data_IF_174647038707
#
_entry.id   IF_174647038707
#
_cell.length_a   1.000
_cell.length_b   1.000
_cell.length_c   1.000
_cell.angle_alpha   90.00
_cell.angle_beta   90.00
_cell.angle_gamma   90.00
#
_symmetry.space_group_name_H-M   'P 1'
#
loop_
_entity.id
_entity.type
_entity.pdbx_description
1 polymer ?
#
# COMPACT_ATOMS: atom_id res chain seq x y z
N UNK A 1 60.14 -46.71 -28.14
CA UNK A 1 59.64 -45.48 -28.86
C UNK A 1 58.41 -44.73 -27.85
N UNK A 2 57.68 -45.93 -27.05
CA UNK A 2 56.53 -45.07 -26.79
C UNK A 2 56.79 -44.78 -25.36
N UNK A 3 57.64 -44.39 -24.66
CA UNK A 3 57.63 -43.93 -23.19
C UNK A 3 57.74 -42.33 -23.31
N UNK A 4 58.47 -41.88 -24.70
CA UNK A 4 58.53 -40.33 -25.08
C UNK A 4 56.69 -39.80 -24.76
N UNK A 5 55.73 -40.33 -25.51
CA UNK A 5 54.58 -39.85 -26.11
C UNK A 5 53.51 -39.69 -24.85
N UNK A 6 53.74 -40.40 -23.65
CA UNK A 6 53.30 -41.01 -22.17
C UNK A 6 53.54 -39.68 -21.22
N UNK A 7 54.88 -39.29 -21.60
CA UNK A 7 55.74 -38.16 -20.73
C UNK A 7 54.83 -36.84 -21.22
N UNK A 8 55.13 -36.62 -22.32
CA UNK A 8 54.76 -35.74 -22.73
C UNK A 8 53.31 -35.27 -22.73
N UNK A 9 52.11 -36.32 -22.68
CA UNK A 9 50.98 -36.29 -22.27
C UNK A 9 50.54 -36.04 -20.97
N UNK A 10 51.67 -36.44 -20.29
CA UNK A 10 51.15 -36.16 -18.82
C UNK A 10 51.90 -34.59 -18.08
N UNK A 11 52.67 -34.07 -19.12
CA UNK A 11 53.31 -32.71 -18.58
C UNK A 11 52.29 -31.49 -19.55
N UNK A 12 51.68 -31.95 -20.62
CA UNK A 12 50.42 -31.32 -21.03
C UNK A 12 49.43 -31.10 -20.12
N UNK A 13 48.73 -32.56 -19.91
CA UNK A 13 48.13 -32.34 -18.90
C UNK A 13 48.46 -31.68 -17.18
N UNK A 14 49.29 -31.63 -17.25
CA UNK A 14 49.83 -30.66 -15.76
C UNK A 14 49.35 -29.46 -15.72
N UNK A 15 50.04 -28.77 -17.15
CA UNK A 15 49.79 -27.60 -17.84
C UNK A 15 48.77 -27.08 -17.93
N UNK A 16 47.66 -27.93 -18.47
CA UNK A 16 45.98 -27.59 -18.66
C UNK A 16 45.79 -27.77 -17.20
N UNK A 17 45.71 -28.63 -16.18
CA UNK A 17 45.17 -28.28 -15.02
C UNK A 17 45.75 -27.25 -14.57
N UNK A 18 46.77 -26.77 -14.31
CA UNK A 18 47.59 -25.48 -13.97
C UNK A 18 46.84 -24.02 -14.27
N UNK A 19 46.90 -24.31 -15.97
CA UNK A 19 45.97 -23.07 -16.19
C UNK A 19 44.46 -22.94 -15.74
N UNK A 20 43.59 -23.93 -16.00
CA UNK A 20 42.49 -24.48 -15.27
C UNK A 20 42.46 -23.91 -13.89
N UNK A 21 43.31 -24.17 -13.17
CA UNK A 21 43.43 -24.05 -11.60
C UNK A 21 43.41 -22.53 -11.37
N UNK A 22 44.18 -21.58 -12.14
CA UNK A 22 44.25 -20.17 -11.91
C UNK A 22 43.05 -19.82 -12.90
N UNK A 23 42.55 -20.08 -13.84
CA UNK A 23 41.32 -19.58 -13.87
C UNK A 23 40.15 -19.92 -13.11
N UNK A 24 39.85 -20.80 -12.65
CA UNK A 24 38.60 -21.51 -11.24
C UNK A 24 39.28 -20.55 -10.40
N UNK A 25 40.60 -20.31 -10.12
CA UNK A 25 40.93 -18.77 -8.83
C UNK A 25 40.11 -17.57 -8.71
N UNK A 26 40.56 -17.46 -10.37
CA UNK A 26 40.46 -16.13 -11.02
C UNK A 26 38.70 -15.46 -10.63
N UNK A 27 37.96 -16.90 -11.09
CA UNK A 27 36.26 -16.99 -11.17
C UNK A 27 35.78 -16.60 -10.12
N UNK A 28 36.67 -17.26 -9.01
CA UNK A 28 36.00 -17.65 -7.47
C UNK A 28 36.48 -16.58 -7.00
N UNK A 29 37.44 -15.72 -7.20
CA UNK A 29 37.94 -14.26 -7.00
C UNK A 29 36.70 -12.97 -7.28
N UNK A 30 36.74 -13.35 -8.58
CA UNK A 30 35.37 -12.31 -9.71
C UNK A 30 34.06 -11.95 -8.85
N UNK A 31 33.78 -13.91 -8.65
CA UNK A 31 32.17 -14.22 -7.96
C UNK A 31 32.35 -13.38 -6.24
N UNK A 32 33.45 -13.66 -5.91
CA UNK A 32 33.47 -13.07 -4.46
C UNK A 32 33.50 -11.82 -4.19
N UNK A 33 33.87 -10.41 -5.04
CA UNK A 33 34.60 -9.22 -5.26
C UNK A 33 33.00 -8.64 -5.79
N UNK A 34 32.37 -9.40 -6.85
CA UNK A 34 30.63 -9.54 -7.18
C UNK A 34 29.48 -9.62 -5.95
N UNK A 35 29.63 -10.63 -5.29
CA UNK A 35 28.78 -10.47 -3.99
C UNK A 35 29.68 -9.36 -3.18
N UNK A 36 30.62 -8.99 -2.94
CA UNK A 36 30.69 -8.61 -2.03
C UNK A 36 29.93 -7.06 -1.96
N UNK A 37 30.09 -6.11 -3.98
CA UNK A 37 29.68 -5.36 -4.33
C UNK A 37 27.95 -5.29 -4.44
N UNK A 38 27.88 -6.53 -4.35
CA UNK A 38 26.39 -6.34 -4.30
C UNK A 38 26.03 -6.21 -2.99
N UNK A 39 26.26 -7.21 -2.06
CA UNK A 39 25.71 -6.67 -0.55
C UNK A 39 25.89 -5.36 0.20
N UNK A 40 26.87 -4.64 -0.74
CA UNK A 40 26.75 -3.34 -0.31
C UNK A 40 26.17 -2.35 -1.11
N UNK A 41 25.75 -2.65 -2.64
CA UNK A 41 24.31 -2.19 -2.72
C UNK A 41 23.00 -2.14 -1.98
N UNK A 42 22.84 -4.10 -1.32
CA UNK A 42 22.13 -3.92 -0.76
C UNK A 42 21.47 -3.17 0.53
N UNK A 43 22.80 -2.77 1.34
CA UNK A 43 22.61 -2.16 2.62
C UNK A 43 22.41 -0.41 1.96
N UNK A 44 22.94 -0.62 0.82
CA UNK A 44 22.49 0.96 0.89
C UNK A 44 21.22 1.41 0.10
N UNK A 45 21.09 0.56 -0.77
CA UNK A 45 19.09 0.14 -0.87
C UNK A 45 18.39 0.25 0.16
N UNK A 46 18.29 -0.56 1.35
CA UNK A 46 18.16 -0.96 2.16
C UNK A 46 17.49 0.82 3.15
N UNK A 47 19.13 1.55 3.55
CA UNK A 47 19.52 2.47 4.01
C UNK A 47 18.55 3.48 3.15
N UNK A 48 18.33 3.94 2.43
CA UNK A 48 17.39 4.84 1.23
C UNK A 48 15.77 4.41 1.55
N UNK A 49 15.68 3.19 1.35
CA UNK A 49 13.85 2.76 1.80
C UNK A 49 13.55 2.87 2.96
N UNK A 50 14.52 2.78 3.51
CA UNK A 50 14.03 3.11 4.73
C UNK A 50 14.04 4.57 5.55
N UNK A 51 15.31 5.62 4.94
CA UNK A 51 15.16 6.63 5.05
C UNK A 51 13.67 7.41 4.35
N UNK A 52 13.62 7.00 3.52
CA UNK A 52 12.24 7.32 2.85
C UNK A 52 10.91 6.67 3.44
N UNK A 53 11.17 5.97 4.39
CA UNK A 53 9.61 5.25 4.79
C UNK A 53 9.52 6.34 5.90
N UNK A 54 10.49 6.72 6.88
CA UNK A 54 10.61 7.61 7.67
C UNK A 54 10.70 8.83 7.65
N UNK A 55 10.80 9.36 6.45
CA UNK A 55 10.26 10.64 6.24
C UNK A 55 8.99 10.61 5.68
N UNK A 56 8.05 9.66 5.26
CA UNK A 56 6.81 9.27 5.23
C UNK A 56 6.15 9.71 6.44
N UNK A 57 6.44 8.66 7.15
CA UNK A 57 6.11 8.25 8.48
C UNK A 57 5.89 10.51 9.26
N UNK A 58 7.30 10.91 9.41
CA UNK A 58 7.47 11.86 9.77
C UNK A 58 6.09 13.13 9.01
N UNK A 59 6.15 12.88 7.66
CA UNK A 59 5.29 13.96 6.84
C UNK A 59 3.87 13.59 7.54
N UNK A 60 3.48 11.92 7.54
CA UNK A 60 1.86 11.51 7.99
C UNK A 60 1.41 11.78 9.52
N UNK A 61 2.26 12.04 10.42
CA UNK A 61 2.86 12.36 11.81
C UNK A 61 2.24 13.93 11.73
N UNK A 62 2.96 14.86 11.09
CA UNK A 62 2.89 16.50 10.69
C UNK A 62 1.52 16.60 10.41
N UNK A 63 1.13 16.46 9.33
CA UNK A 63 -0.46 16.45 8.96
C UNK A 63 -1.90 15.80 9.61
N UNK A 64 -0.53 14.58 10.66
CA UNK A 64 -2.42 14.48 11.28
C UNK A 64 -1.83 14.96 12.87
N UNK A 65 -1.02 15.94 13.08
CA UNK A 65 -0.90 16.55 14.52
C UNK A 65 -0.54 15.72 15.71
N UNK A 66 0.39 14.66 14.98
CA UNK A 66 0.56 13.94 16.09
C UNK A 66 1.65 14.62 17.65
N UNK A 67 1.27 14.50 18.77
CA UNK A 67 2.03 14.58 19.91
C UNK A 67 3.86 15.08 19.45
N UNK A 68 4.45 13.68 19.23
CA UNK A 68 5.79 13.34 18.86
C UNK A 68 6.48 15.17 17.71
N UNK A 69 5.44 15.40 16.90
CA UNK A 69 5.56 16.14 15.86
C UNK A 69 5.00 17.32 15.79
N UNK A 70 5.86 18.15 15.85
CA UNK A 70 5.46 19.69 15.51
C UNK A 70 6.47 20.49 13.99
N UNK A 71 5.67 21.49 13.93
CA UNK A 71 6.23 22.41 12.57
C UNK A 71 8.06 22.95 13.40
N UNK A 72 7.69 22.78 14.59
CA UNK A 72 9.27 23.65 14.90
C UNK A 72 10.39 22.46 14.85
N UNK A 73 9.75 21.23 14.94
CA UNK A 73 11.10 19.91 15.01
C UNK A 73 11.16 19.22 14.08
N UNK A 74 10.32 19.35 12.66
CA UNK A 74 10.19 18.74 11.88
C UNK A 74 11.43 18.56 11.59
N UNK A 75 12.01 19.92 10.61
CA UNK A 75 12.76 20.12 10.43
C UNK A 75 14.37 19.58 10.92
N UNK A 76 14.57 19.67 12.44
CA UNK A 76 15.66 18.74 12.67
C UNK A 76 15.69 17.79 12.99
N UNK A 77 14.15 16.53 12.61
CA UNK A 77 13.98 15.49 12.57
C UNK A 77 14.35 14.88 11.96
N UNK A 78 14.29 15.53 10.37
CA UNK A 78 14.44 15.22 9.04
C UNK A 78 15.68 15.25 8.86
N UNK A 79 16.71 16.68 9.71
CA UNK A 79 17.69 16.71 9.47
C UNK A 79 18.31 15.61 10.34
N UNK A 80 18.56 14.63 11.31
CA UNK A 80 18.61 14.19 11.68
C UNK A 80 18.33 12.84 11.07
N UNK A 81 17.31 12.08 10.55
CA UNK A 81 17.35 11.08 9.64
C UNK A 81 18.06 11.35 8.31
N UNK A 82 18.43 12.55 7.78
CA UNK A 82 19.19 12.21 6.56
C UNK A 82 20.95 12.18 7.35
N UNK A 83 21.25 12.05 8.75
CA UNK A 83 22.45 12.33 9.16
C UNK A 83 22.78 10.72 9.46
N UNK A 84 21.68 9.64 9.16
CA UNK A 84 21.59 8.58 9.36
C UNK A 84 22.86 7.05 8.82
N UNK A 85 23.74 7.00 10.02
CA UNK A 85 24.89 6.08 9.25
C UNK A 85 24.39 4.68 9.74
N UNK A 86 24.47 3.60 9.24
CA UNK A 86 24.53 2.05 9.33
C UNK A 86 25.49 1.78 10.40
N UNK A 87 25.54 1.01 11.20
CA UNK A 87 26.59 0.40 11.95
C UNK A 87 26.45 -0.95 12.21
N UNK A 88 27.39 -2.29 12.36
CA UNK A 88 27.28 -3.45 12.56
C UNK A 88 26.70 -3.64 13.84
N UNK A 89 25.54 -4.55 14.02
CA UNK A 89 24.82 -4.43 15.16
C UNK A 89 25.75 -4.83 16.40
N UNK A 90 26.08 -5.51 16.49
CA UNK A 90 27.46 -6.59 16.98
C UNK A 90 28.38 -5.59 17.95
N UNK A 91 28.54 -4.54 17.21
CA UNK A 91 29.47 -2.98 17.72
C UNK A 91 28.59 -2.30 18.82
N UNK A 92 27.08 -2.21 18.62
CA UNK A 92 26.35 -1.49 19.49
C UNK A 92 25.93 -1.95 20.92
N UNK A 93 25.35 -4.04 20.14
CA UNK A 93 24.60 -4.69 20.73
C UNK A 93 25.57 -5.12 22.36
N UNK A 94 26.74 -5.31 21.67
CA UNK A 94 28.07 -6.03 22.33
C UNK A 94 27.17 -7.66 22.56
N UNK A 95 27.23 -7.69 23.86
CA UNK A 95 26.57 -9.77 24.29
C UNK A 95 25.63 -9.78 24.02
N UNK A 96 24.33 -8.78 24.14
CA UNK A 96 23.30 -8.76 23.85
C UNK A 96 22.72 -8.82 22.19
N UNK A 97 23.89 -9.17 21.41
CA UNK A 97 23.51 -9.16 19.21
C UNK A 97 23.06 -10.26 19.65
N UNK A 98 23.69 -11.74 20.24
CA UNK A 98 23.44 -13.22 19.72
C UNK A 98 21.69 -12.92 20.34
N UNK A 99 21.48 -12.90 21.77
CA UNK A 99 19.97 -12.88 22.36
C UNK A 99 19.02 -11.75 21.28
N UNK A 100 19.37 -11.15 21.19
CA UNK A 100 18.32 -9.88 19.93
C UNK A 100 18.46 -10.77 18.80
N UNK A 101 19.49 -11.03 18.12
CA UNK A 101 19.15 -11.41 16.81
C UNK A 101 18.08 -12.82 16.73
N UNK A 102 18.61 -13.65 18.22
CA UNK A 102 17.50 -15.12 17.63
C UNK A 102 16.53 -14.75 18.34
N UNK A 103 15.62 -13.16 18.96
CA UNK A 103 14.69 -13.13 19.29
C UNK A 103 14.01 -11.99 17.91
N UNK A 104 14.81 -11.31 17.17
CA UNK A 104 14.17 -11.00 15.46
C UNK A 104 14.18 -12.53 14.48
N UNK A 105 14.65 -13.49 15.09
CA UNK A 105 14.55 -14.47 13.77
C UNK A 105 13.55 -14.99 14.47
N UNK A 106 13.77 -15.53 15.39
CA UNK A 106 11.93 -16.04 15.53
C UNK A 106 10.67 -15.27 15.85
N UNK A 107 10.77 -13.90 15.25
CA UNK A 107 9.28 -13.47 15.15
C UNK A 107 9.35 -13.13 13.33
N UNK A 108 10.82 -13.25 12.89
CA UNK A 108 10.42 -13.27 11.20
C UNK A 108 10.10 -14.88 10.96
N UNK A 109 10.79 -15.59 11.75
CA UNK A 109 10.11 -17.30 11.12
C UNK A 109 9.05 -17.78 11.37
N UNK A 110 8.12 -16.84 12.28
CA UNK A 110 7.04 -17.65 13.08
C UNK A 110 5.83 -15.93 12.69
N UNK A 111 5.31 -16.40 11.50
CA UNK A 111 4.37 -15.30 10.95
C UNK A 111 3.07 -15.24 11.99
N UNK A 112 2.96 -16.81 12.61
CA UNK A 112 1.74 -17.22 13.88
C UNK A 112 2.12 -15.71 15.48
N UNK A 113 3.56 -15.84 16.07
CA UNK A 113 4.12 -15.27 16.75
C UNK A 113 4.15 -13.89 16.98
N UNK A 114 4.72 -14.10 15.64
CA UNK A 114 4.24 -12.22 14.98
C UNK A 114 2.84 -11.47 15.34
N UNK A 115 1.83 -12.08 15.13
CA UNK A 115 0.66 -11.83 14.37
C UNK A 115 0.24 -11.24 15.95
N UNK A 116 -0.01 -12.66 17.06
CA UNK A 116 -0.39 -12.67 18.13
C UNK A 116 0.71 -11.27 18.83
N UNK A 117 1.75 -11.14 18.90
CA UNK A 117 2.61 -9.84 19.58
C UNK A 117 1.20 -8.97 18.59
N UNK A 118 1.66 -8.53 17.92
CA UNK A 118 0.91 -7.29 17.22
C UNK A 118 -0.64 -7.48 17.79
N UNK A 119 -1.06 -7.97 17.86
CA UNK A 119 -2.81 -8.32 18.00
C UNK A 119 -2.59 -7.82 19.37
N UNK A 120 -1.93 -8.46 20.66
CA UNK A 120 -1.42 -7.66 22.24
C UNK A 120 -1.37 -6.58 22.10
N UNK A 121 -0.40 -5.92 21.51
CA UNK A 121 0.30 -5.13 21.41
C UNK A 121 -1.10 -3.52 20.93
N UNK A 122 -1.36 -4.22 20.10
CA UNK A 122 -2.75 -3.54 19.73
C UNK A 122 -3.92 -3.10 20.46
N UNK A 123 -4.00 -3.96 21.76
CA UNK A 123 -4.82 -3.83 22.96
C UNK A 123 -4.30 -2.95 24.43
N UNK A 124 -3.42 -2.72 23.96
CA UNK A 124 -2.31 -2.12 25.01
C UNK A 124 -2.58 -0.74 24.89
N UNK A 125 -2.55 0.09 26.69
CA UNK A 125 -3.13 1.75 26.38
C UNK A 125 -1.61 2.60 26.26
N UNK A 126 -0.17 1.54 26.65
CA UNK A 126 0.69 1.93 27.22
C UNK A 126 1.70 2.43 25.81
N UNK A 127 1.80 1.75 24.59
CA UNK A 127 2.50 1.41 23.17
C UNK A 127 0.86 2.33 22.64
N UNK A 128 1.58 2.99 21.57
CA UNK A 128 0.45 3.48 20.13
C UNK A 128 0.72 2.31 19.34
N UNK A 129 -0.33 1.66 18.94
CA UNK A 129 -0.59 0.42 17.98
C UNK A 129 0.10 0.93 16.73
N UNK A 130 0.12 1.88 16.50
CA UNK A 130 0.61 2.84 15.30
C UNK A 130 2.11 2.43 15.07
N UNK A 131 2.62 3.03 16.33
CA UNK A 131 4.18 2.67 16.04
C UNK A 131 4.49 1.52 16.50
N UNK A 132 4.07 0.50 17.39
CA UNK A 132 4.24 -0.94 17.06
C UNK A 132 4.48 -1.40 15.85
N UNK A 133 3.08 -1.21 15.22
CA UNK A 133 3.30 -1.89 13.92
C UNK A 133 4.49 -1.35 12.81
N UNK A 134 4.23 -0.01 12.81
CA UNK A 134 5.53 0.73 12.16
C UNK A 134 6.87 0.34 12.19
N UNK A 135 6.95 0.27 13.75
CA UNK A 135 8.51 -0.73 14.33
C UNK A 135 8.45 -2.04 14.06
N UNK A 136 7.86 -2.96 13.64
CA UNK A 136 7.82 -4.65 13.54
C UNK A 136 7.49 -4.43 11.69
N UNK A 137 7.06 -3.65 10.50
CA UNK A 137 7.14 -3.63 9.80
C UNK A 137 8.31 -3.24 8.98
N UNK A 138 9.11 -2.52 9.98
CA UNK A 138 10.59 -1.65 9.62
C UNK A 138 11.76 -2.69 9.73
N UNK A 139 11.34 -2.94 11.22
CA UNK A 139 12.57 -3.95 11.85
C UNK A 139 12.71 -5.51 11.34
N UNK A 140 11.39 -6.01 11.38
CA UNK A 140 11.08 -7.65 11.07
C UNK A 140 11.24 -7.80 9.62
N UNK A 141 10.43 -6.84 9.09
CA UNK A 141 10.19 -7.34 7.25
C UNK A 141 11.07 -5.99 6.71
N UNK A 142 12.15 -5.39 6.95
CA UNK A 142 12.55 -4.28 6.19
C UNK A 142 12.32 -3.30 5.54
N UNK A 143 11.12 -2.58 5.86
CA UNK A 143 10.27 -1.99 4.91
C UNK A 143 9.23 -2.69 3.65
N UNK A 144 9.40 -4.04 3.34
CA UNK A 144 8.66 -5.28 2.23
C UNK A 144 9.69 -4.69 1.12
N UNK A 145 10.93 -4.08 1.34
CA UNK A 145 11.79 -4.34 0.18
C UNK A 145 12.46 -5.56 -0.73
N UNK A 146 12.71 -6.65 -0.08
CA UNK A 146 12.92 -7.94 -1.00
C UNK A 146 11.24 -8.46 -0.79
N UNK A 147 11.50 -9.52 -1.98
CA UNK A 147 10.10 -10.71 -1.96
C UNK A 147 10.18 -11.65 -0.54
N UNK A 148 11.30 -11.79 -0.29
CA UNK A 148 11.01 -12.97 1.30
C UNK A 148 10.72 -11.94 2.14
N UNK A 149 10.92 -10.60 2.69
CA UNK A 149 9.75 -9.89 3.33
C UNK A 149 8.37 -9.66 2.76
N UNK A 150 8.06 -9.62 1.56
CA UNK A 150 6.61 -10.04 0.78
C UNK A 150 6.02 -10.73 1.71
N UNK A 151 6.87 -11.76 1.41
CA UNK A 151 5.87 -13.31 1.54
C UNK A 151 5.69 -13.19 3.41
N UNK A 152 6.87 -12.87 3.86
CA UNK A 152 6.59 -12.75 5.95
C UNK A 152 5.55 -12.14 6.12
N UNK A 153 5.83 -10.76 5.31
CA UNK A 153 4.22 -9.82 5.90
C UNK A 153 3.06 -11.03 5.22
N UNK A 154 2.91 -11.45 4.01
CA UNK A 154 1.89 -11.83 3.59
C UNK A 154 1.47 -13.01 4.36
N UNK A 155 2.36 -13.88 4.77
CA UNK A 155 2.01 -14.88 5.93
C UNK A 155 1.55 -14.50 7.30
N UNK A 156 1.86 -13.05 7.88
CA UNK A 156 1.61 -12.30 9.11
C UNK A 156 0.06 -12.27 9.25
N UNK A 157 -0.65 -11.29 8.08
CA UNK A 157 -1.11 -10.98 7.98
C UNK A 157 -2.36 -11.99 7.55
N UNK A 158 -1.73 -13.55 6.83
CA UNK A 158 -2.93 -14.58 6.94
C UNK A 158 -3.16 -14.92 8.40
N UNK A 159 -1.86 -14.99 9.61
CA UNK A 159 -2.40 -15.20 10.79
C UNK A 159 -3.33 -14.06 11.38
N UNK A 160 -3.08 -12.82 11.18
CA UNK A 160 -3.85 -11.93 11.95
C UNK A 160 -5.08 -11.85 11.66
N UNK A 161 -5.69 -12.53 10.40
CA UNK A 161 -6.86 -13.03 9.77
C UNK A 161 -7.54 -13.93 10.65
N UNK A 162 -6.73 -14.91 10.99
CA UNK A 162 -7.71 -16.06 12.18
C UNK A 162 -6.89 -15.52 13.63
N UNK A 163 -6.17 -14.46 13.53
CA UNK A 163 -6.48 -14.50 15.64
C UNK A 163 -7.25 -12.85 15.37
N UNK A 164 -7.32 -12.11 14.83
CA UNK A 164 -8.32 -11.10 14.88
C UNK A 164 -9.52 -10.80 14.18
N UNK A 165 -9.87 -11.42 12.79
CA UNK A 165 -10.93 -11.51 12.02
C UNK A 165 -11.90 -12.16 12.46
N UNK A 166 -11.99 -13.65 12.08
CA UNK A 166 -12.31 -14.68 12.18
C UNK A 166 -13.12 -15.12 13.74
N UNK A 167 -12.59 -14.59 14.81
CA UNK A 167 -13.10 -15.02 16.02
C UNK A 167 -13.73 -13.51 16.46
N UNK A 168 -13.79 -12.45 15.79
CA UNK A 168 -14.69 -11.17 16.32
C UNK A 168 -15.55 -11.21 15.62
N UNK A 169 -17.00 -10.87 16.55
CA UNK A 169 -18.40 -10.82 15.97
C UNK A 169 -18.74 -10.30 15.09
N UNK A 170 -17.76 -9.37 14.39
CA UNK A 170 -17.82 -8.21 13.43
C UNK A 170 -16.92 -8.05 12.64
N UNK A 171 -15.93 -8.87 11.90
CA UNK A 171 -15.07 -8.68 11.12
C UNK A 171 -14.83 -7.55 9.95
N UNK A 172 -15.93 -7.09 9.28
CA UNK A 172 -16.15 -6.08 8.55
C UNK A 172 -16.01 -4.34 9.38
N UNK A 173 -16.19 -4.62 10.90
CA UNK A 173 -15.97 -3.18 11.24
C UNK A 173 -14.48 -3.34 12.13
N UNK A 174 -14.08 -4.15 12.24
CA UNK A 174 -12.33 -4.29 11.84
C UNK A 174 -12.22 -3.88 10.86
N UNK A 175 -12.05 -4.37 9.49
CA UNK A 175 -11.52 -3.47 8.55
C UNK A 175 -11.62 -2.14 8.38
N UNK A 176 -13.05 -2.08 8.54
CA UNK A 176 -13.62 -0.31 8.06
C UNK A 176 -13.27 0.58 8.90
N UNK A 177 -12.97 0.28 10.71
CA UNK A 177 -12.37 1.49 11.42
C UNK A 177 -10.80 1.46 11.17
N UNK A 178 -9.95 0.63 10.52
CA UNK A 178 -8.98 0.51 10.81
C UNK A 178 -7.69 0.98 11.69
N UNK A 179 -8.10 0.38 13.35
CA UNK A 179 -7.30 0.69 13.93
C UNK A 179 -6.73 -0.35 14.81
N UNK A 180 -7.18 -1.92 14.35
CA UNK A 180 -6.25 -2.77 14.17
C UNK A 180 -5.09 -3.27 14.11
N UNK A 181 -4.39 -4.51 14.00
CA UNK A 181 -2.92 -4.68 13.66
C UNK A 181 -3.65 -5.25 12.07
N UNK A 182 -4.47 -6.30 12.09
CA UNK A 182 -4.37 -6.40 10.39
C UNK A 182 -4.82 -5.28 9.45
N UNK A 183 -5.48 -4.50 9.51
CA UNK A 183 -5.97 -3.49 8.54
C UNK A 183 -4.81 -2.34 8.65
N UNK A 184 -3.86 -2.10 9.46
CA UNK A 184 -2.77 -1.56 9.81
C UNK A 184 -1.67 -2.07 8.59
N UNK A 185 -1.06 -3.31 9.30
CA UNK A 185 -0.54 -4.14 8.43
C UNK A 185 -0.69 -3.90 6.96
N UNK A 186 -1.51 -4.03 6.53
CA UNK A 186 -2.57 -4.46 5.05
C UNK A 186 -2.23 -3.23 4.43
N UNK A 187 -1.87 -1.93 4.87
CA UNK A 187 -1.76 -0.68 4.45
C UNK A 187 -0.59 -0.28 4.06
N UNK A 188 0.36 -0.95 5.41
CA UNK A 188 1.95 -0.49 4.97
C UNK A 188 2.38 -1.68 4.00
N UNK A 189 2.02 -2.82 3.81
CA UNK A 189 1.84 -3.55 3.16
C UNK A 189 1.37 -2.79 1.14
N UNK A 190 0.43 -3.06 1.53
CA UNK A 190 0.05 -2.40 0.06
C UNK A 190 0.39 -1.28 -0.38
N UNK A 191 1.05 -0.13 0.24
CA UNK A 191 1.56 1.39 0.32
C UNK A 191 2.92 0.72 -0.49
N UNK A 192 3.96 -0.12 0.32
CA UNK A 192 4.99 -0.87 0.09
C UNK A 192 4.91 -1.20 -1.80
N UNK A 193 4.41 -2.20 -2.18
CA UNK A 193 3.77 -2.58 -3.51
C UNK A 193 3.59 -2.00 -4.04
N UNK A 194 4.84 -2.12 -4.85
CA UNK A 194 5.62 -1.46 -6.46
C UNK A 194 4.04 -1.69 -7.32
N UNK A 195 3.74 -3.03 -7.54
CA UNK A 195 2.29 -3.81 -8.02
C UNK A 195 1.29 -2.88 -7.88
N UNK A 196 0.93 -2.66 -6.81
CA UNK A 196 -0.46 -1.58 -6.22
C UNK A 196 -0.12 -0.74 -7.14
N UNK A 197 0.95 0.38 -6.82
CA UNK A 197 1.43 1.73 -7.94
C UNK A 197 0.87 1.51 -8.71
N UNK A 198 1.35 0.62 -9.57
CA UNK A 198 0.75 0.42 -11.40
C UNK A 198 -0.18 -0.17 -11.71
N UNK A 199 -0.97 -0.96 -10.63
CA UNK A 199 -2.43 -1.04 -10.76
C UNK A 199 -3.26 -0.24 -10.87
N UNK A 200 -2.92 0.81 -9.42
CA UNK A 200 -3.84 2.09 -9.22
C UNK A 200 -3.61 2.96 -10.07
N UNK A 201 -2.48 3.37 -10.40
CA UNK A 201 -2.10 4.11 -11.85
C UNK A 201 -2.93 3.95 -13.14
N UNK A 202 -2.94 2.74 -13.94
CA UNK A 202 -4.02 2.15 -14.42
C UNK A 202 -4.95 2.49 -14.13
N UNK A 203 -5.89 2.37 -13.23
CA UNK A 203 -6.94 2.16 -12.86
C UNK A 203 -7.85 3.47 -12.27
N UNK A 204 -6.93 4.31 -12.08
CA UNK A 204 -7.43 5.66 -11.33
C UNK A 204 -6.73 7.08 -12.35
N UNK A 205 -5.66 7.20 -12.79
CA UNK A 205 -5.04 8.00 -13.70
C UNK A 205 -5.64 9.21 -14.33
N UNK A 206 -6.63 8.34 -15.32
CA UNK A 206 -6.75 8.92 -16.28
C UNK A 206 -8.53 9.95 -15.58
N UNK A 207 -8.99 9.08 -15.15
CA UNK A 207 -10.26 9.56 -13.91
C UNK A 207 -9.82 10.83 -13.16
N UNK A 208 -8.84 10.81 -12.46
CA UNK A 208 -7.98 11.63 -11.31
C UNK A 208 -8.38 12.68 -12.22
N UNK A 209 -7.21 12.77 -13.16
CA UNK A 209 -6.94 14.08 -14.02
C UNK A 209 -8.36 14.45 -14.95
N UNK A 210 -9.40 13.75 -15.03
CA UNK A 210 -10.59 14.31 -15.27
C UNK A 210 -10.97 15.37 -14.39
N UNK A 211 -11.35 14.96 -13.00
CA UNK A 211 -11.46 15.27 -12.11
C UNK A 211 -10.12 16.89 -11.65
N UNK A 212 -9.07 16.57 -12.23
CA UNK A 212 -8.25 17.53 -11.63
C UNK A 212 -8.14 18.60 -12.75
N UNK A 213 -8.81 18.11 -14.50
CA UNK A 213 -8.89 19.48 -15.25
C UNK A 213 -10.51 20.11 -15.09
N UNK A 214 -11.33 19.86 -14.36
CA UNK A 214 -12.58 20.67 -13.83
C UNK A 214 -13.08 21.05 -12.74
N UNK A 215 -11.89 21.37 -12.32
CA UNK A 215 -11.77 21.84 -10.49
C UNK A 215 -12.01 23.56 -10.50
N UNK A 216 -13.26 23.57 -11.50
CA UNK A 216 -13.57 25.09 -11.34
C UNK A 216 -15.27 25.60 -10.12
N UNK A 217 -16.14 24.19 -10.54
CA UNK A 217 -16.92 24.02 -9.23
C UNK A 217 -17.27 22.85 -8.49
N UNK A 218 -17.39 23.09 -7.30
CA UNK A 218 -17.88 22.16 -6.30
C UNK A 218 -18.94 21.06 -7.30
N UNK A 219 -18.47 19.96 -6.87
CA UNK A 219 -19.46 18.91 -6.80
C UNK A 219 -20.55 18.79 -5.74
N UNK A 220 -20.59 19.39 -4.98
CA UNK A 220 -21.78 19.37 -3.68
C UNK A 220 -23.48 19.40 -4.08
N UNK A 221 -23.91 18.16 -3.58
CA UNK A 221 -25.17 17.96 -3.86
C UNK A 221 -26.31 18.47 -2.46
N UNK A 222 -25.66 19.03 -1.53
CA UNK A 222 -26.34 19.54 -0.84
C UNK A 222 -27.36 21.34 -1.39
N UNK A 223 -28.15 21.09 -1.33
CA UNK A 223 -29.22 21.98 -1.67
C UNK A 223 -28.89 23.39 -1.07
N UNK A 224 -28.31 22.81 0.36
CA UNK A 224 -28.30 23.95 1.06
C UNK A 224 -26.88 24.75 1.32
N UNK A 225 -26.04 23.87 0.68
CA UNK A 225 -24.87 24.27 1.19
C UNK A 225 -23.88 24.65 -0.45
N UNK A 226 -24.46 23.72 -1.51
CA UNK A 226 -24.37 24.19 -2.82
C UNK A 226 -24.35 25.48 -3.60
N UNK A 227 -25.19 26.72 -2.81
CA UNK A 227 -25.19 27.75 -3.40
C UNK A 227 -24.03 28.58 -2.81
N UNK A 228 -23.48 28.41 -1.05
CA UNK A 228 -23.09 29.02 -0.55
C UNK A 228 -21.34 28.78 -1.15
N UNK A 229 -21.23 27.85 -2.26
CA UNK A 229 -19.98 27.68 -2.84
C UNK A 229 -19.48 28.78 -3.45
N UNK A 230 -20.57 29.73 -4.22
CA UNK A 230 -20.21 30.70 -5.09
C UNK A 230 -19.93 32.26 -3.87
N UNK A 231 -19.52 32.94 -4.71
CA UNK A 231 -19.06 34.53 -4.51
C UNK A 231 -20.85 34.86 -4.31
N UNK A 232 -21.19 35.48 -3.29
CA UNK A 232 -22.39 36.36 -3.73
C UNK A 232 -22.62 36.83 -4.67
N UNK A 233 -21.98 37.72 -5.60
CA UNK A 233 -22.57 37.68 -7.02
C UNK A 233 -23.23 36.53 -7.85
N UNK A 234 -21.84 36.19 -7.85
CA UNK A 234 -22.76 34.96 -8.68
C UNK A 234 -23.77 34.21 -8.23
N UNK A 235 -23.81 33.79 -6.93
CA UNK A 235 -24.90 33.19 -6.49
C UNK A 235 -26.22 33.88 -7.09
N UNK A 236 -26.50 35.34 -6.54
CA UNK A 236 -27.46 36.17 -7.24
C UNK A 236 -27.76 35.89 -8.98
N UNK A 237 -26.75 36.11 -9.51
CA UNK A 237 -26.83 35.88 -10.61
C UNK A 237 -27.14 34.06 -10.98
N UNK A 238 -26.58 33.31 -10.40
CA UNK A 238 -27.02 31.98 -11.33
C UNK A 238 -28.58 31.28 -10.54
N UNK A 239 -28.91 31.79 -9.19
CA UNK A 239 -29.86 31.06 -8.40
C UNK A 239 -31.15 32.29 -8.05
N UNK A 240 -30.71 33.96 -7.54
CA UNK A 240 -31.37 34.89 -7.56
C UNK A 240 -31.11 35.43 -6.45
N UNK A 241 -31.89 36.48 -6.14
CA UNK A 241 -31.98 37.33 -4.73
C UNK A 241 -32.53 37.11 -3.99
N UNK A 242 -33.49 36.68 -3.64
CA UNK A 242 -34.62 35.84 -2.88
C UNK A 242 -34.62 34.53 -2.78
N UNK A 243 -33.66 33.86 -1.68
CA UNK A 243 -33.41 32.59 -0.94
C UNK A 243 -34.65 31.89 -1.05
N UNK A 244 -35.96 32.48 -0.69
CA UNK A 244 -37.36 31.92 -0.49
C UNK A 244 -38.37 31.92 -1.67
N UNK A 245 -37.85 32.44 -2.82
CA UNK A 245 -38.54 32.60 -4.02
C UNK A 245 -38.67 30.79 -4.66
N UNK A 246 -39.65 31.07 -5.45
CA UNK A 246 -39.87 29.65 -6.28
C UNK A 246 -39.01 29.49 -6.99
N UNK A 247 -38.87 30.26 -7.75
CA UNK A 247 -37.82 30.44 -8.91
C UNK A 247 -36.00 30.41 -8.33
N UNK A 248 -35.70 30.52 -7.67
CA UNK A 248 -34.81 30.44 -6.60
C UNK A 248 -34.18 28.54 -6.42
N UNK A 249 -35.70 28.30 -5.86
CA UNK A 249 -35.69 26.74 -5.32
C UNK A 249 -35.87 26.26 -6.72
N UNK A 250 -36.27 26.03 -7.87
CA UNK A 250 -36.40 25.61 -8.80
C UNK A 250 -34.95 25.86 -9.63
N UNK A 251 -33.93 26.86 -9.49
CA UNK A 251 -32.59 27.22 -10.13
C UNK A 251 -31.61 26.21 -9.24
N UNK A 252 -31.88 26.03 -8.23
CA UNK A 252 -30.92 25.47 -7.09
C UNK A 252 -31.29 23.82 -7.45
N UNK A 253 -32.69 23.46 -7.80
CA UNK A 253 -32.67 22.08 -8.19
C UNK A 253 -31.97 21.49 -9.58
N UNK A 254 -32.63 23.15 -10.52
CA UNK A 254 -31.82 22.69 -11.88
C UNK A 254 -30.20 22.32 -11.88
N UNK A 255 -29.43 23.03 -11.18
CA UNK A 255 -27.65 23.42 -10.55
C UNK A 255 -27.59 21.75 -10.25
N UNK A 256 -28.53 21.38 -9.37
CA UNK A 256 -27.96 20.31 -8.68
C UNK A 256 -28.38 18.87 -9.43
N UNK A 257 -28.89 18.89 -10.53
CA UNK A 257 -29.45 17.83 -11.27
C UNK A 257 -28.59 17.70 -12.03
N UNK A 258 -27.62 19.00 -12.60
CA UNK A 258 -26.66 18.79 -13.75
C UNK A 258 -25.34 18.55 -12.55
N UNK A 259 -24.98 19.09 -11.11
CA UNK A 259 -24.06 18.35 -10.53
C UNK A 259 -24.40 16.60 -10.26
N UNK A 260 -25.43 16.30 -9.81
CA UNK A 260 -25.38 14.67 -9.90
C UNK A 260 -25.41 14.15 -11.13
N UNK A 261 -25.39 14.54 -12.58
CA UNK A 261 -24.91 14.11 -13.83
C UNK A 261 -23.88 14.05 -14.10
N UNK A 262 -22.94 15.11 -13.43
CA UNK A 262 -21.40 15.16 -13.74
C UNK A 262 -20.87 14.03 -12.72
N UNK A 263 -21.28 14.27 -11.06
CA UNK A 263 -21.04 13.15 -10.58
C UNK A 263 -21.30 11.50 -10.83
N UNK A 264 -22.46 11.18 -11.46
CA UNK A 264 -22.22 10.52 -12.18
C UNK A 264 -21.76 9.96 -13.46
N UNK A 265 -21.12 10.44 -14.38
CA UNK A 265 -20.47 10.21 -15.40
C UNK A 265 -18.91 10.26 -14.80
N UNK A 266 -18.28 10.87 -13.52
CA UNK A 266 -16.93 11.00 -13.13
C UNK A 266 -17.20 9.73 -12.27
N UNK A 267 -18.10 9.00 -11.36
CA UNK A 267 -18.05 7.88 -10.65
C UNK A 267 -17.88 6.95 -11.94
N UNK A 268 -18.54 6.84 -12.67
CA UNK A 268 -18.83 5.48 -14.36
C UNK A 268 -17.14 5.72 -14.69
N UNK A 269 -16.51 7.08 -14.56
CA UNK A 269 -15.02 6.87 -15.75
C UNK A 269 -14.28 6.12 -14.67
N UNK A 270 -14.63 6.54 -12.45
CA UNK A 270 -13.56 5.15 -12.40
C UNK A 270 -13.90 3.98 -12.18
N UNK A 271 -15.22 3.43 -11.92
CA UNK A 271 -15.72 2.24 -12.21
C UNK A 271 -14.67 1.26 -13.51
N UNK A 272 -14.87 2.11 -14.29
CA UNK A 272 -14.90 1.25 -15.46
C UNK A 272 -13.15 1.64 -15.65
N UNK A 273 -12.38 2.79 -15.00
CA UNK A 273 -10.93 2.41 -15.40
C UNK A 273 -10.90 1.14 -14.42
N UNK A 274 -11.07 1.31 -13.44
CA UNK A 274 -11.20 -0.40 -12.22
C UNK A 274 -11.10 -1.99 -13.07
N UNK A 275 -12.24 -1.50 -13.58
CA UNK A 275 -12.85 -3.05 -14.14
C UNK A 275 -11.58 -3.12 -15.31
N UNK A 276 -11.14 -2.48 -16.08
CA UNK A 276 -10.70 -2.74 -17.22
C UNK A 276 -9.11 -2.73 -16.65
N UNK A 277 -8.67 -1.97 -15.71
CA UNK A 277 -7.69 -2.18 -15.13
C UNK A 277 -7.55 -3.58 -13.92
N UNK A 278 -8.23 -4.66 -13.75
CA UNK A 278 -8.35 -5.56 -13.13
C UNK A 278 -7.57 -6.72 -13.30
N UNK A 279 -7.22 -6.77 -14.18
CA UNK A 279 -6.56 -7.81 -14.37
C UNK A 279 -5.17 -7.80 -14.13
N UNK A 280 -4.47 -6.67 -14.19
CA UNK A 280 -3.43 -6.42 -13.46
C UNK A 280 -3.14 -6.32 -12.01
N UNK A 281 -4.56 -6.79 -11.51
CA UNK A 281 -4.16 -6.43 -9.45
C UNK A 281 -3.22 -7.24 -9.22
N UNK A 282 -2.34 -7.01 -8.04
CA UNK A 282 -1.50 -7.47 -7.50
C UNK A 282 -1.48 -9.16 -6.60
N UNK A 283 -0.63 -9.48 -7.01
CA UNK A 283 -0.85 -11.16 -6.84
C UNK A 283 -0.43 -11.39 -5.43
N UNK A 284 -0.04 -10.21 -4.93
CA UNK A 284 0.30 -10.79 -3.47
C UNK A 284 -1.29 -10.31 -2.66
N UNK A 285 -1.73 -9.32 -3.18
CA UNK A 285 -2.83 -8.72 -2.42
C UNK A 285 -4.04 -9.50 -2.74
N UNK A 286 -4.42 -10.49 -4.63
CA UNK A 286 -5.06 -11.61 -4.94
C UNK A 286 -4.87 -12.52 -4.05
N UNK A 287 -3.54 -13.31 -3.38
CA UNK A 287 -3.23 -14.20 -2.47
C UNK A 287 -4.37 -13.88 -1.04
N UNK A 288 -3.88 -13.02 -0.69
CA UNK A 288 -4.20 -12.63 0.50
C UNK A 288 -5.77 -12.25 0.51
N UNK A 289 -6.71 -11.72 -0.12
CA UNK A 289 -8.12 -11.70 -0.52
C UNK A 289 -8.53 -13.03 -0.47
N UNK A 290 -7.80 -14.21 -1.56
CA UNK A 290 -8.68 -15.60 -1.58
C UNK A 290 -8.14 -16.11 0.38
N UNK A 291 -6.76 -16.17 1.18
CA UNK A 291 -7.04 -16.54 2.34
C UNK A 291 -8.20 -15.58 3.41
N UNK A 292 -8.29 -14.43 2.95
CA UNK A 292 -9.49 -13.61 3.77
C UNK A 292 -10.91 -14.35 3.35
N UNK A 293 -11.35 -14.31 2.26
CA UNK A 293 -12.48 -14.98 1.49
C UNK A 293 -12.85 -16.86 2.34
N UNK A 294 -11.75 -17.48 1.76
CA UNK A 294 -11.34 -18.59 2.46
C UNK A 294 -11.73 -18.78 3.60
N UNK A 295 -11.23 -18.12 4.52
CA UNK A 295 -11.40 -18.08 6.29
C UNK A 295 -12.60 -17.66 6.77
N UNK A 296 -12.95 -16.92 5.95
CA UNK A 296 -14.43 -16.33 6.63
C UNK A 296 -15.95 -16.84 6.17
N UNK A 297 -15.64 -17.88 4.78
CA UNK A 297 -16.46 -18.24 4.55
C UNK A 297 -16.62 -19.27 5.17
N UNK A 298 -15.93 -20.26 5.76
CA UNK A 298 -15.67 -21.42 6.94
C UNK A 298 -16.74 -20.75 8.23
N UNK A 299 -17.01 -19.36 8.47
CA UNK A 299 -17.44 -19.12 9.78
C UNK A 299 -18.34 -17.70 9.07
N UNK A 300 -19.14 -17.20 8.33
CA UNK A 300 -20.16 -16.65 7.43
C UNK A 300 -20.68 -16.91 6.32
N UNK A 301 -21.62 -16.32 6.03
CA UNK A 301 -22.16 -16.14 4.69
C UNK A 301 -21.22 -15.93 3.29
N UNK A 302 -21.36 -16.49 2.34
CA UNK A 302 -20.56 -16.47 0.97
C UNK A 302 -20.38 -14.65 0.89
N UNK A 303 -21.78 -14.18 0.87
CA UNK A 303 -22.55 -12.77 0.21
C UNK A 303 -21.59 -11.69 1.96
N UNK A 304 -21.66 -12.12 3.12
CA UNK A 304 -20.84 -11.40 3.90
C UNK A 304 -19.22 -11.57 3.65
N UNK A 305 -18.76 -12.47 3.78
CA UNK A 305 -17.63 -12.79 2.93
C UNK A 305 -16.82 -12.11 2.03
N UNK A 306 -17.80 -11.75 0.69
CA UNK A 306 -17.16 -11.22 -0.19
C UNK A 306 -17.23 -9.78 0.13
N UNK A 307 -18.70 -9.02 0.88
CA UNK A 307 -18.66 -7.92 1.13
C UNK A 307 -17.01 -7.62 2.03
N UNK A 308 -17.01 -7.97 2.98
CA UNK A 308 -15.79 -7.79 3.76
C UNK A 308 -14.63 -7.58 2.95
N UNK A 309 -14.18 -8.37 2.11
CA UNK A 309 -12.75 -8.88 0.39
C UNK A 309 -13.31 -7.60 0.39
N UNK A 310 -14.62 -7.03 -0.18
CA UNK A 310 -14.50 -5.66 -1.06
C UNK A 310 -14.46 -4.57 0.19
N UNK A 311 -14.50 -4.45 1.09
CA UNK A 311 -14.66 -3.81 1.82
C UNK A 311 -12.72 -3.86 2.26
N UNK A 312 -12.52 -4.63 2.00
CA UNK A 312 -10.62 -4.47 2.30
C UNK A 312 -9.66 -3.55 0.71
N UNK A 313 -10.35 -3.82 -0.37
CA UNK A 313 -9.89 -3.18 -1.43
C UNK A 313 -10.95 -1.89 -1.51
N UNK A 314 -12.07 -2.34 -2.10
CA UNK A 314 -12.82 -0.78 -2.02
C UNK A 314 -12.32 0.49 -1.10
N UNK A 315 -12.44 0.36 0.52
CA UNK A 315 -11.96 0.75 1.76
C UNK A 315 -10.93 0.97 1.96
N UNK A 316 -10.04 0.25 1.64
CA UNK A 316 -8.80 0.15 2.41
C UNK A 316 -7.49 0.62 1.48
N UNK A 317 -7.97 0.43 -0.02
CA UNK A 317 -6.81 0.52 -1.17
C UNK A 317 -7.42 1.49 -1.95
N UNK A 318 -8.70 1.22 -2.54
CA UNK A 318 -9.07 2.03 -4.00
C UNK A 318 -9.55 3.88 -3.30
N UNK A 319 -10.21 3.66 -2.19
CA UNK A 319 -10.43 5.11 -1.83
C UNK A 319 -9.28 6.11 -1.38
N UNK A 320 -8.52 5.59 -0.85
CA UNK A 320 -7.58 5.95 0.27
C UNK A 320 -6.91 7.01 -1.25
N UNK A 321 -6.55 6.08 -2.17
CA UNK A 321 -6.05 6.28 -3.66
C UNK A 321 -6.95 7.59 -4.45
N UNK A 322 -7.95 7.17 -4.50
CA UNK A 322 -8.71 8.64 -5.09
C UNK A 322 -8.76 9.52 -4.40
N UNK A 323 -9.30 9.92 -3.32
CA UNK A 323 -9.08 10.95 -2.50
C UNK A 323 -7.91 11.60 -2.34
N UNK A 324 -6.62 11.04 -2.45
CA UNK A 324 -5.09 11.55 -2.24
C UNK A 324 -3.95 10.66 -3.52
N UNK A 325 -4.98 11.20 -4.32
CA UNK A 325 -4.03 10.16 -5.70
C UNK A 325 -2.41 10.77 -5.36
N UNK A 326 -1.89 12.03 -4.60
CA UNK A 326 -0.80 12.30 -4.64
C UNK A 326 0.14 10.83 -3.67
N UNK A 327 -0.46 10.80 -2.50
CA UNK A 327 0.04 9.79 -1.18
C UNK A 327 0.40 8.60 -1.77
N UNK A 328 0.10 8.12 -3.37
CA UNK A 328 -0.16 6.93 -3.49
C UNK A 328 0.61 7.31 -4.82
N UNK A 329 1.41 8.51 -5.32
CA UNK A 329 2.21 8.65 -6.59
C UNK A 329 1.12 8.30 -8.20
N UNK A 330 0.11 8.04 -8.15
CA UNK A 330 -1.08 8.26 -9.13
C UNK A 330 -0.59 9.62 -9.76
N UNK A 331 -0.04 10.42 -9.22
CA UNK A 331 -0.22 11.72 -10.33
C UNK A 331 1.50 12.10 -9.66
N UNK A 332 2.11 12.84 -10.64
CA UNK A 332 3.21 12.79 -10.38
C UNK A 332 3.64 14.82 -9.98
N UNK A 333 3.51 15.70 -10.59
CA UNK A 333 3.75 17.38 -10.35
C UNK A 333 2.39 17.89 -10.60
N UNK A 334 1.50 17.58 -10.96
CA UNK A 334 0.11 17.65 -10.87
C UNK A 334 -0.56 18.64 -9.36
N UNK A 335 -0.65 19.28 -9.52
CA UNK A 335 -0.98 20.25 -8.00
C UNK A 335 -2.71 19.57 -7.81
N UNK A 336 -3.19 19.32 -6.29
CA UNK A 336 -4.57 18.56 -6.08
C UNK A 336 -5.04 20.35 -5.85
N UNK A 337 -6.03 20.83 -6.45
CA UNK A 337 -6.76 22.13 -5.44
C UNK A 337 -7.57 21.59 -4.42
N UNK A 338 -8.47 22.44 -3.65
CA UNK A 338 -9.16 22.16 -2.90
C UNK A 338 -10.44 22.08 -3.02
N UNK A 339 -10.71 22.23 -4.49
CA UNK A 339 -12.47 22.03 -5.21
C UNK A 339 -11.61 20.77 -5.38
N UNK A 340 -10.80 20.04 -6.49
CA UNK A 340 -10.54 19.10 -7.26
C UNK A 340 -10.73 17.91 -6.02
N UNK A 341 -10.17 18.43 -4.71
CA UNK A 341 -9.84 17.83 -3.60
C UNK A 341 -11.12 17.23 -3.09
N UNK A 342 -11.65 18.38 -2.73
CA UNK A 342 -13.85 18.34 -2.61
C UNK A 342 -14.25 17.06 -3.15
N UNK A 343 -14.16 17.17 -4.91
CA UNK A 343 -14.52 16.59 -5.55
C UNK A 343 -14.49 15.01 -5.49
N UNK A 344 -13.41 14.91 -5.80
CA UNK A 344 -12.63 13.62 -5.10
C UNK A 344 -12.94 13.06 -4.47
N UNK A 345 -12.93 13.90 -2.81
CA UNK A 345 -13.62 12.68 -1.69
C UNK A 345 -15.65 13.03 -1.59
N UNK A 346 -15.87 13.68 -2.93
CA UNK A 346 -17.00 13.36 -3.44
C UNK A 346 -17.66 11.88 -4.03
N UNK A 347 -16.85 11.35 -4.97
CA UNK A 347 -16.86 10.15 -5.96
C UNK A 347 -16.35 9.24 -4.87
N UNK A 348 -15.15 9.45 -4.27
CA UNK A 348 -14.72 8.01 -3.34
C UNK A 348 -16.31 7.72 -2.18
N UNK A 349 -16.50 9.18 -1.85
CA UNK A 349 -17.94 8.23 -1.01
C UNK A 349 -18.76 7.65 -2.08
N UNK A 350 -19.25 8.28 -2.95
CA UNK A 350 -20.11 7.44 -4.22
C UNK A 350 -19.86 6.07 -4.23
N UNK A 351 -18.26 5.74 -4.81
CA UNK A 351 -17.87 4.50 -4.86
C UNK A 351 -18.00 3.57 -3.87
N UNK A 352 -17.89 4.47 -2.49
CA UNK A 352 -17.82 3.51 -0.65
C UNK A 352 -19.25 2.57 -0.72
N UNK A 353 -20.41 3.71 -1.25
CA UNK A 353 -21.77 3.43 -1.36
C UNK A 353 -21.97 2.24 -2.22
N UNK A 354 -21.41 2.64 -3.33
CA UNK A 354 -22.26 1.32 -4.89
C UNK A 354 -21.47 -0.05 -4.60
N UNK A 355 -20.26 0.13 -4.31
CA UNK A 355 -19.59 -1.42 -3.67
C UNK A 355 -20.63 -1.84 -2.52
N UNK A 356 -21.43 -1.46 -1.82
CA UNK A 356 -21.87 -2.18 -0.91
C UNK A 356 -23.19 -3.22 -1.36
N UNK A 357 -23.35 -2.55 -3.22
CA UNK A 357 -25.03 -3.53 -3.49
C UNK A 357 -23.74 -4.94 -3.94
N UNK A 358 -24.84 -5.57 -3.85
CA UNK A 358 -24.18 -7.22 -3.59
C UNK A 358 -23.70 -7.52 -4.52
N UNK A 359 -23.94 -6.91 -6.11
CA UNK A 359 -23.86 -7.50 -6.82
C UNK A 359 -22.31 -7.26 -7.33
N UNK A 360 -21.53 -5.54 -7.24
CA UNK A 360 -20.49 -5.05 -7.58
C UNK A 360 -19.77 -5.56 -6.46
N UNK A 361 -19.95 -6.14 -5.28
CA UNK A 361 -19.33 -7.08 -4.51
C UNK A 361 -18.85 -8.36 -4.89
N UNK A 362 -19.71 -9.19 -5.28
CA UNK A 362 -19.67 -10.03 -5.60
C UNK A 362 -18.57 -10.37 -6.97
N UNK A 363 -18.74 -9.14 -8.18
CA UNK A 363 -18.23 -9.26 -9.26
C UNK A 363 -16.60 -8.89 -9.05
N UNK A 364 -16.39 -8.24 -8.38
CA UNK A 364 -15.07 -7.53 -8.21
C UNK A 364 -14.22 -8.52 -7.31
N UNK A 365 -15.03 -9.23 -6.26
CA UNK A 365 -14.30 -10.84 -5.44
C UNK A 365 -13.83 -11.28 -6.88
N UNK A 366 -14.98 -11.97 -7.53
CA UNK A 366 -14.84 -13.30 -8.00
C UNK A 366 -14.31 -12.50 -9.30
N UNK A 367 -14.07 -11.09 -10.00
CA UNK A 367 -12.72 -11.31 -10.77
C UNK A 367 -11.52 -11.29 -10.47
N UNK A 368 -11.21 -10.64 -9.12
CA UNK A 368 -9.83 -11.13 -8.48
C UNK A 368 -9.26 -12.56 -8.14
N UNK A 369 -10.55 -12.98 -7.75
CA UNK A 369 -10.17 -14.52 -7.44
C UNK A 369 -10.01 -15.34 -8.73
N UNK A 370 -10.36 -14.82 -10.05
CA UNK A 370 -10.42 -15.62 -11.47
C UNK A 370 -8.99 -15.23 -12.05
N UNK A 371 -8.09 -14.00 -11.63
CA UNK A 371 -7.29 -13.26 -12.43
C UNK A 371 -6.05 -14.91 -11.94
N UNK A 372 -5.67 -15.32 -11.40
CA UNK A 372 -5.30 -16.74 -10.98
C UNK A 372 -5.16 -17.98 -12.19
N UNK A 373 -6.33 -17.81 -12.85
CA UNK A 373 -6.85 -19.15 -14.24
C UNK A 373 -5.94 -18.99 -15.14
N UNK A 374 -5.64 -17.69 -15.92
CA UNK A 374 -4.82 -17.10 -16.81
C UNK A 374 -3.26 -17.40 -16.98
N UNK A 375 -3.08 -16.92 -14.93
CA UNK A 375 -1.56 -17.17 -15.21
C UNK A 375 -0.88 -18.62 -15.00
N UNK A 376 -1.49 -19.44 -15.07
CA UNK A 376 -1.21 -21.04 -15.37
C UNK A 376 -0.49 -21.39 -16.76
N UNK A 377 -1.22 -20.92 -17.81
CA UNK A 377 -1.53 -21.05 -19.09
C UNK A 377 -0.25 -20.42 -19.56
N UNK A 378 0.54 -19.59 -19.39
CA UNK A 378 2.18 -19.65 -20.14
C UNK A 378 3.06 -20.06 -18.99
#
# INVERSE_FOLDING_TARGET
MDMLSSADGIRSLCERLRVERLLINSEVNSLRDLNNDVCAKLIELGLLSWNNKQHQLLLHRLVSSHNYVSQDNSCAISSQLNAVEYVEAYRKLGHHHSPVGRCLTILYESPLATAELLHVAGQSQEISSDDSIHSVFSLIYGNCIFPSDEKAVLETLSCLIQVQLVPHSNPRLVIRKGTAAFPRLYKLYSESLYAAKIFLTAALHDSVMLVLCQDEVFLDIDPAKSPLRFPIADRVRRFGDDPTSAQYHKRVAAHRRLIVEKLVLLAHSFIKGICDAISSFPMGLTWLVQQLNSSLTKCLPVSEAALICTDLIVTNLLCPAIINPENVGIISDTPVSHIARFNLMQIGQIIQVFHLEIAMASYLVSAILRTRADSRAN
#
